data_IF_385497371690
#
_entry.id   IF_385497371690
#
_cell.length_a   1.000
_cell.length_b   1.000
_cell.length_c   1.000
_cell.angle_alpha   90.00
_cell.angle_beta   90.00
_cell.angle_gamma   90.00
#
_symmetry.space_group_name_H-M   'P 1'
#
loop_
_entity.id
_entity.type
_entity.pdbx_description
1 polymer ?
#
# COMPACT_ATOMS: atom_id res chain seq x y z
N UNK A 1 -21.64 -6.72 16.57
CA UNK A 1 -20.38 -7.55 16.17
C UNK A 1 -19.19 -6.30 16.26
N UNK A 2 -18.13 -6.29 16.06
CA UNK A 2 -16.89 -4.98 15.85
C UNK A 2 -16.47 -5.14 14.90
N UNK A 3 -16.71 -3.88 14.91
CA UNK A 3 -15.95 -3.59 13.17
C UNK A 3 -14.31 -3.90 13.25
N UNK A 4 -14.63 -4.66 11.67
CA UNK A 4 -12.96 -5.09 11.49
C UNK A 4 -12.14 -3.96 11.48
N UNK A 5 -11.04 -3.92 11.44
CA UNK A 5 -9.75 -3.10 11.60
C UNK A 5 -8.90 -3.14 10.75
N UNK A 6 -8.88 -2.25 9.02
CA UNK A 6 -7.81 -1.93 8.45
C UNK A 6 -6.43 -0.81 8.66
N UNK A 7 -5.81 -1.52 8.13
CA UNK A 7 -4.39 -0.49 8.64
C UNK A 7 -4.33 -0.65 6.82
N UNK A 8 -4.16 0.75 6.36
CA UNK A 8 -3.70 1.62 5.11
C UNK A 8 -2.49 2.70 5.09
N UNK A 9 -1.48 1.90 4.59
CA UNK A 9 -0.33 2.78 4.43
C UNK A 9 -0.19 3.60 2.90
N UNK A 10 0.19 4.41 3.11
CA UNK A 10 0.02 5.62 2.13
C UNK A 10 -1.07 6.40 1.85
N UNK A 11 -2.16 6.64 3.08
CA UNK A 11 -3.39 7.19 2.93
C UNK A 11 -3.93 8.42 2.39
N UNK A 12 -2.65 9.11 2.48
CA UNK A 12 -3.00 10.62 2.17
C UNK A 12 -3.29 11.01 0.99
N UNK A 13 -2.77 10.00 0.01
CA UNK A 13 -3.04 10.72 -1.55
C UNK A 13 -3.46 9.34 -2.70
N UNK A 14 -3.61 9.92 -3.38
CA UNK A 14 -3.85 8.18 -4.20
C UNK A 14 -5.00 7.29 -4.54
N UNK A 15 -4.12 6.09 -4.49
CA UNK A 15 -4.90 5.04 -4.14
C UNK A 15 -5.04 4.75 -2.68
N UNK A 16 -4.15 5.09 -2.06
CA UNK A 16 -4.32 4.85 -0.51
C UNK A 16 -5.42 5.64 0.10
N UNK A 17 -6.17 6.89 -0.26
CA UNK A 17 -6.67 7.87 0.36
C UNK A 17 -7.75 7.01 -0.24
N UNK A 18 -8.33 6.63 -1.39
CA UNK A 18 -9.46 6.35 -1.88
C UNK A 18 -9.73 5.08 -1.41
N UNK A 19 -8.65 4.38 -1.02
CA UNK A 19 -9.04 2.87 -0.06
C UNK A 19 -9.72 2.93 1.15
N UNK A 20 -8.92 3.84 2.03
CA UNK A 20 -9.39 4.24 3.11
C UNK A 20 -10.86 4.92 3.22
N UNK A 21 -10.86 5.57 2.00
CA UNK A 21 -12.34 6.59 2.23
C UNK A 21 -13.53 5.08 2.07
N UNK A 22 -12.84 3.96 1.07
CA UNK A 22 -13.98 3.24 0.27
C UNK A 22 -14.33 2.06 1.57
N UNK A 23 -13.26 1.89 2.34
CA UNK A 23 -12.66 1.03 3.51
C UNK A 23 -13.62 1.47 4.77
N UNK A 24 -13.79 2.45 5.21
CA UNK A 24 -14.96 3.01 5.65
C UNK A 24 -16.28 3.18 5.42
N UNK A 25 -16.19 3.43 4.05
CA UNK A 25 -17.50 3.30 4.05
C UNK A 25 -18.20 1.77 3.60
N UNK A 26 -17.22 0.91 3.88
CA UNK A 26 -17.75 -0.72 4.00
C UNK A 26 -17.88 -0.94 5.31
N UNK A 27 -17.99 -0.13 6.28
CA UNK A 27 -17.96 -0.42 7.76
C UNK A 27 -16.62 -1.02 8.42
N UNK A 28 -15.42 -0.54 7.69
CA UNK A 28 -14.26 -1.17 8.58
C UNK A 28 -13.72 0.88 9.27
N UNK A 29 -13.44 0.42 10.88
CA UNK A 29 -12.58 1.33 11.11
C UNK A 29 -10.66 1.34 10.89
N UNK A 30 -10.52 1.98 10.15
CA UNK A 30 -9.36 2.37 9.20
C UNK A 30 -7.96 3.26 10.07
N UNK A 31 -6.79 2.40 10.50
CA UNK A 31 -5.66 2.94 10.77
C UNK A 31 -5.32 3.98 9.35
N UNK A 32 -5.04 5.08 9.21
CA UNK A 32 -4.23 5.86 8.09
C UNK A 32 -3.12 6.15 8.81
N UNK A 33 -2.34 5.70 7.95
CA UNK A 33 -0.77 6.00 7.93
C UNK A 33 0.20 6.73 6.25
N UNK A 34 0.75 8.07 7.32
CA UNK A 34 1.64 8.44 5.90
C UNK A 34 2.31 9.63 6.52
N UNK A 35 2.86 10.41 5.80
CA UNK A 35 4.50 11.05 6.59
C UNK A 35 3.74 12.38 6.97
N UNK A 36 2.51 12.82 6.19
CA UNK A 36 2.36 14.20 6.24
C UNK A 36 1.08 14.30 7.33
N UNK A 37 1.64 15.00 8.12
CA UNK A 37 0.64 15.21 9.69
C UNK A 37 -1.07 15.43 9.27
N UNK A 38 -0.77 16.91 8.48
CA UNK A 38 -1.90 17.49 7.96
C UNK A 38 -2.80 16.68 7.11
N UNK A 39 -2.29 16.41 6.37
CA UNK A 39 -3.08 15.42 5.08
C UNK A 39 -3.97 13.90 6.36
N UNK A 40 -3.71 13.60 7.20
CA UNK A 40 -3.92 12.75 8.10
C UNK A 40 -4.99 13.47 8.69
N UNK A 41 -4.72 14.47 9.94
CA UNK A 41 -5.64 15.47 10.44
C UNK A 41 -6.89 15.62 8.78
N UNK A 42 -6.52 16.64 7.82
CA UNK A 42 -7.60 16.71 7.12
C UNK A 42 -8.69 14.97 6.31
N UNK A 43 -8.14 14.28 6.55
CA UNK A 43 -8.40 12.51 6.20
C UNK A 43 -9.54 12.16 7.70
N UNK A 44 -8.95 12.06 8.44
CA UNK A 44 -9.62 12.19 9.94
C UNK A 44 -11.17 12.90 10.16
N UNK A 45 -10.68 14.53 9.97
CA UNK A 45 -11.60 15.43 9.60
C UNK A 45 -13.09 15.26 8.96
N UNK A 46 -12.26 14.43 7.91
CA UNK A 46 -13.14 14.32 6.74
C UNK A 46 -14.23 12.74 6.86
N UNK A 47 -14.01 11.91 7.44
CA UNK A 47 -14.09 10.37 8.09
C UNK A 47 -14.39 10.23 9.22
N UNK A 48 -14.28 11.09 10.19
CA UNK A 48 -14.81 11.24 11.59
C UNK A 48 -13.82 10.24 12.54
N UNK A 49 -14.60 9.28 13.39
CA UNK A 49 -14.48 8.41 14.48
C UNK A 49 -14.01 6.94 13.77
N UNK A 50 -14.08 6.98 12.59
CA UNK A 50 -14.06 5.74 12.12
C UNK A 50 -12.66 5.74 11.55
N UNK A 51 -11.68 6.42 11.59
CA UNK A 51 -10.52 6.73 11.10
C UNK A 51 -9.62 7.08 11.76
N UNK A 52 -8.34 6.51 12.50
CA UNK A 52 -7.12 7.03 13.25
C UNK A 52 -6.32 7.29 12.44
N UNK A 53 -5.69 8.78 12.30
CA UNK A 53 -4.70 8.87 11.83
C UNK A 53 -3.54 8.62 12.66
N UNK A 54 -2.79 8.18 11.64
CA UNK A 54 -1.48 7.50 12.43
C UNK A 54 -0.25 7.92 11.76
N UNK A 55 0.79 9.23 12.06
CA UNK A 55 2.11 9.27 11.40
C UNK A 55 2.98 8.07 11.36
N UNK A 56 3.51 7.75 9.87
CA UNK A 56 4.55 6.44 9.63
C UNK A 56 5.25 6.76 8.47
N UNK A 57 6.32 6.71 8.96
CA UNK A 57 7.42 6.82 7.35
C UNK A 57 7.65 5.28 6.99
N UNK A 58 7.34 4.54 5.84
CA UNK A 58 8.29 3.99 6.12
C UNK A 58 9.42 3.53 5.57
N UNK A 59 10.37 4.51 6.25
CA UNK A 59 11.92 4.42 5.93
C UNK A 59 12.45 4.41 7.43
N UNK A 60 11.06 4.88 8.17
CA UNK A 60 11.47 4.30 9.84
C UNK A 60 11.44 2.92 10.36
N UNK A 61 12.67 2.50 10.30
CA UNK A 61 12.69 1.03 10.90
C UNK A 61 12.05 0.82 12.67
N UNK A 62 12.35 1.83 13.47
CA UNK A 62 11.82 1.87 14.71
C UNK A 62 10.70 2.00 14.86
N UNK A 63 9.96 3.08 14.74
CA UNK A 63 8.71 3.08 14.14
C UNK A 63 7.90 2.06 13.62
N UNK A 64 8.56 1.75 12.39
CA UNK A 64 7.96 0.54 11.84
C UNK A 64 7.82 -0.45 13.23
N UNK A 65 9.19 -1.07 14.21
CA UNK A 65 9.24 -2.12 14.95
C UNK A 65 8.04 -1.80 16.25
N UNK A 66 7.86 -0.52 16.17
CA UNK A 66 7.44 -0.11 17.59
C UNK A 66 5.46 -0.15 17.47
N UNK A 67 5.19 0.04 15.56
CA UNK A 67 3.88 0.39 16.03
C UNK A 67 3.09 -0.18 16.19
N UNK A 68 2.86 -2.06 16.50
CA UNK A 68 1.93 -2.28 17.03
C UNK A 68 1.18 -2.21 18.68
N UNK A 69 2.39 -1.64 19.39
CA UNK A 69 2.48 -1.34 20.96
C UNK A 69 2.12 -0.08 20.58
N UNK A 70 2.55 0.91 19.57
CA UNK A 70 2.00 2.48 19.95
C UNK A 70 1.04 2.66 19.59
N UNK A 71 0.07 1.99 19.08
CA UNK A 71 -1.59 2.11 18.75
C UNK A 71 -2.38 1.94 20.17
N UNK A 72 -3.32 3.22 20.09
CA UNK A 72 -4.42 2.44 21.04
C UNK A 72 -4.83 1.12 21.23
N UNK A 73 -5.45 0.47 22.31
CA UNK A 73 -5.12 -0.84 22.60
C UNK A 73 -6.63 -0.95 21.43
N UNK A 74 -7.69 -0.31 21.34
CA UNK A 74 -8.66 -0.65 20.62
C UNK A 74 -9.02 -0.95 19.32
N UNK A 75 -7.29 -0.68 18.81
CA UNK A 75 -6.64 -0.25 17.51
C UNK A 75 -6.17 -1.81 17.16
N UNK A 76 -5.52 -2.40 18.20
CA UNK A 76 -4.43 -3.02 17.61
C UNK A 76 -4.80 -4.48 17.14
N UNK A 77 -5.85 -4.86 17.10
CA UNK A 77 -6.39 -6.02 16.67
C UNK A 77 -6.80 -6.11 14.64
N UNK A 78 -5.59 -5.71 14.27
CA UNK A 78 -5.61 -5.45 12.78
C UNK A 78 -6.10 -6.51 11.99
N UNK A 79 -7.29 -6.98 11.86
CA UNK A 79 -8.20 -7.59 10.78
C UNK A 79 -7.41 -7.55 9.16
N UNK A 80 -6.98 -6.41 8.46
CA UNK A 80 -6.50 -6.30 7.11
C UNK A 80 -5.48 -5.13 6.92
N UNK A 81 -4.33 -5.71 6.31
CA UNK A 81 -2.77 -4.81 6.08
C UNK A 81 -3.48 -4.46 4.71
N UNK A 82 -3.01 -3.27 4.02
CA UNK A 82 -3.66 -3.38 2.73
C UNK A 82 -2.00 -2.17 2.58
N UNK A 83 -0.33 -3.09 2.12
CA UNK A 83 0.32 -2.38 1.73
C UNK A 83 0.61 -1.54 0.47
N UNK A 84 -0.07 -0.25 0.44
CA UNK A 84 -0.38 0.81 -0.42
C UNK A 84 0.97 1.72 -0.22
N UNK A 85 1.84 1.99 -0.03
CA UNK A 85 3.00 3.03 0.20
C UNK A 85 4.07 2.55 -0.63
N UNK A 86 4.34 3.23 -1.47
CA UNK A 86 5.64 3.25 -2.71
C UNK A 86 5.81 4.39 -3.66
N UNK A 87 7.14 4.35 -3.60
CA UNK A 87 7.46 5.34 -4.53
C UNK A 87 8.09 5.14 -5.85
N UNK A 88 7.75 5.35 -6.76
CA UNK A 88 8.32 5.56 -8.54
C UNK A 88 9.14 6.99 -8.80
N UNK A 89 10.25 6.76 -8.51
CA UNK A 89 10.88 7.89 -8.95
C UNK A 89 12.22 7.73 -10.05
N UNK A 90 11.90 8.73 -10.95
CA UNK A 90 12.53 8.44 -11.85
C UNK A 90 12.29 7.60 -13.45
N UNK A 91 12.82 7.90 -14.48
CA UNK A 91 12.30 6.81 -15.55
C UNK A 91 13.92 6.83 -16.07
N UNK A 92 15.21 7.11 -15.76
CA UNK A 92 16.64 7.40 -16.25
C UNK A 92 17.19 6.07 -16.36
N UNK A 93 17.77 6.02 -17.57
CA UNK A 93 18.08 4.33 -17.73
C UNK A 93 19.33 4.33 -16.45
N UNK A 94 20.13 3.53 -16.68
CA UNK A 94 20.85 2.28 -14.94
C UNK A 94 21.83 3.61 -14.40
N UNK A 95 22.74 4.03 -16.05
CA UNK A 95 23.73 4.47 -16.04
C UNK A 95 23.38 6.23 -15.70
N UNK A 96 22.35 6.78 -15.69
CA UNK A 96 21.97 8.04 -15.50
C UNK A 96 21.11 8.04 -14.55
N UNK A 97 21.20 7.02 -13.54
CA UNK A 97 20.07 7.14 -12.61
C UNK A 97 20.65 7.98 -11.25
N UNK A 98 19.74 8.27 -10.31
CA UNK A 98 19.93 9.16 -9.20
C UNK A 98 20.25 7.93 -7.83
N UNK A 99 21.02 7.39 -7.63
CA UNK A 99 21.43 6.56 -6.26
C UNK A 99 20.63 6.74 -5.25
N UNK A 100 20.78 7.87 -5.08
CA UNK A 100 19.27 8.37 -3.81
C UNK A 100 18.11 7.95 -3.68
N UNK A 101 17.58 7.79 -5.53
CA UNK A 101 16.09 7.69 -5.70
C UNK A 101 16.11 6.41 -5.89
N UNK A 102 16.84 5.56 -5.32
CA UNK A 102 17.04 4.28 -5.76
C UNK A 102 16.93 3.28 -4.66
N UNK A 103 17.90 4.50 -3.35
CA UNK A 103 18.04 3.85 -1.85
C UNK A 103 16.30 4.05 -1.58
N UNK A 104 15.65 5.60 -1.84
CA UNK A 104 14.44 5.45 -1.56
C UNK A 104 13.47 4.67 -1.56
N UNK A 105 13.78 4.60 -2.94
CA UNK A 105 12.41 3.31 -3.42
C UNK A 105 12.74 1.81 -3.03
N UNK A 106 13.73 1.48 -2.97
CA UNK A 106 14.33 0.27 -1.80
C UNK A 106 13.84 0.20 -0.61
N UNK A 107 13.71 1.33 0.04
CA UNK A 107 13.86 1.67 1.44
C UNK A 107 12.40 1.72 1.98
N UNK A 108 11.58 1.74 0.83
CA UNK A 108 9.98 2.20 1.06
C UNK A 108 9.53 1.20 0.39
N UNK A 109 9.40 0.52 -0.47
CA UNK A 109 9.07 -0.37 -1.66
C UNK A 109 8.84 -1.65 -1.07
N UNK A 110 10.65 -2.14 -0.66
CA UNK A 110 10.87 -3.31 -0.24
C UNK A 110 10.85 -3.69 1.08
N UNK A 111 12.07 -2.68 2.12
CA UNK A 111 12.31 -3.06 3.46
C UNK A 111 11.60 -2.65 4.47
N UNK A 112 10.85 -1.59 3.96
CA UNK A 112 9.67 -0.95 5.05
C UNK A 112 8.44 -1.74 4.94
N UNK A 113 7.89 -1.80 3.69
CA UNK A 113 6.97 -3.02 3.16
C UNK A 113 7.49 -4.32 4.11
N UNK A 114 7.97 -4.94 4.01
CA UNK A 114 8.33 -6.28 4.44
C UNK A 114 8.78 -5.91 6.09
N UNK A 115 9.04 -5.03 6.69
CA UNK A 115 8.83 -5.17 7.80
C UNK A 115 7.74 -4.74 8.89
N UNK A 116 7.11 -3.61 8.18
CA UNK A 116 5.18 -3.82 8.71
C UNK A 116 4.45 -4.92 8.31
N UNK A 117 5.02 -5.56 7.35
CA UNK A 117 3.87 -6.98 7.18
C UNK A 117 4.31 -8.07 8.60
N UNK A 118 5.75 -8.09 8.82
CA UNK A 118 6.33 -8.98 9.83
C UNK A 118 6.18 -8.95 11.33
N UNK A 119 5.52 -7.04 11.46
CA UNK A 119 5.39 -6.84 12.77
C UNK A 119 4.18 -7.08 13.21
N UNK A 120 3.04 -7.42 12.08
CA UNK A 120 1.80 -7.54 12.07
C UNK A 120 1.16 -8.43 11.91
N UNK A 121 1.98 -9.67 11.82
CA UNK A 121 1.33 -10.82 11.11
C UNK A 121 1.43 -11.66 12.27
N UNK A 122 2.21 -11.43 13.33
CA UNK A 122 1.86 -12.38 14.74
C UNK A 122 1.05 -12.48 15.46
N UNK A 123 -0.01 -11.14 15.17
CA UNK A 123 -1.18 -10.88 16.19
C UNK A 123 -1.97 -11.71 14.98
N UNK A 124 -2.23 -11.31 13.83
CA UNK A 124 -3.10 -12.07 12.89
C UNK A 124 -3.18 -13.46 13.40
N UNK A 125 -1.58 -14.27 13.10
CA UNK A 125 -1.92 -15.83 13.70
C UNK A 125 -2.27 -16.04 14.44
N UNK A 126 -1.93 -15.17 16.21
CA UNK A 126 -2.42 -15.46 17.09
C UNK A 126 -4.22 -16.02 17.29
N UNK A 127 -4.92 -14.73 16.48
CA UNK A 127 -5.77 -14.31 15.92
C UNK A 127 -6.79 -15.68 15.42
N UNK A 128 -6.02 -15.97 14.45
CA UNK A 128 -6.29 -16.80 13.49
C UNK A 128 -7.35 -16.26 12.24
N UNK A 129 -7.53 -14.61 12.43
CA UNK A 129 -7.95 -13.94 11.51
C UNK A 129 -7.31 -12.92 10.75
N UNK A 130 -6.87 -12.95 9.07
CA UNK A 130 -5.98 -11.31 8.88
C UNK A 130 -6.24 -11.90 7.21
N UNK A 131 -5.82 -10.36 6.28
CA UNK A 131 -5.79 -10.52 5.16
C UNK A 131 -4.65 -9.69 5.40
N UNK A 132 -3.37 -10.06 4.20
CA UNK A 132 -2.50 -9.57 3.92
C UNK A 132 -2.64 -8.92 2.65
N UNK A 133 -2.77 -7.96 1.99
CA UNK A 133 -3.17 -7.09 0.55
C UNK A 133 -1.82 -6.13 0.33
N UNK A 134 -1.15 -6.61 -0.69
CA UNK A 134 -0.53 -5.59 -1.46
C UNK A 134 -0.81 -4.73 -2.52
N UNK A 135 -0.45 -3.25 -3.20
CA UNK A 135 -0.63 -3.09 -4.30
C UNK A 135 0.68 -3.55 -5.18
N UNK A 136 0.59 -4.41 -5.97
CA UNK A 136 1.89 -4.50 -6.97
C UNK A 136 2.02 -3.57 -8.10
N UNK A 137 2.54 -3.73 -9.21
CA UNK A 137 2.42 -3.46 -10.20
C UNK A 137 2.87 -3.73 -11.67
N UNK A 138 1.88 -4.44 -12.58
CA UNK A 138 2.58 -4.52 -14.06
C UNK A 138 3.95 -4.58 -14.17
N UNK A 139 4.28 -3.10 -13.72
CA UNK A 139 5.65 -3.35 -13.60
C UNK A 139 6.80 -4.43 -13.24
N UNK A 140 6.10 -5.04 -12.39
CA UNK A 140 6.82 -6.20 -11.53
C UNK A 140 6.98 -7.11 -12.78
N UNK A 141 5.99 -7.38 -14.02
CA UNK A 141 5.98 -8.66 -14.23
C UNK A 141 6.88 -7.84 -15.96
N UNK A 142 6.23 -7.02 -16.25
CA UNK A 142 6.55 -7.02 -17.49
C UNK A 142 7.63 -5.54 -17.45
N UNK A 143 9.08 -6.29 -18.20
CA UNK A 143 10.59 -5.08 -18.03
C UNK A 143 10.15 -3.83 -19.29
N UNK A 144 10.69 -2.89 -18.66
CA UNK A 144 10.07 -1.72 -19.44
C UNK A 144 12.15 -0.64 -18.98
N UNK A 145 12.18 0.34 -20.18
CA UNK A 145 13.24 1.14 -20.11
C UNK A 145 13.04 2.13 -19.09
N UNK A 146 13.90 2.51 -18.41
CA UNK A 146 13.75 2.78 -17.11
C UNK A 146 12.97 2.47 -15.57
N UNK A 147 12.30 1.38 -16.34
CA UNK A 147 11.53 0.66 -14.67
C UNK A 147 13.00 0.32 -13.72
N UNK A 148 14.26 -0.34 -14.10
CA UNK A 148 15.43 -0.57 -13.41
C UNK A 148 15.10 -1.24 -11.67
N UNK A 149 15.25 -0.16 -10.98
CA UNK A 149 14.85 -0.38 -9.80
C UNK A 149 13.66 -0.47 -9.59
N UNK A 150 12.21 0.74 -9.62
CA UNK A 150 11.10 0.87 -9.73
C UNK A 150 10.43 -0.93 -9.86
N UNK A 151 10.58 -1.19 -10.83
CA UNK A 151 10.14 -2.52 -11.24
C UNK A 151 10.47 -3.69 -10.72
N UNK A 152 11.84 -3.94 -10.26
CA UNK A 152 12.30 -4.93 -9.31
C UNK A 152 11.85 -4.72 -7.94
N UNK A 153 11.61 -3.52 -7.80
CA UNK A 153 10.70 -3.70 -6.02
C UNK A 153 9.35 -4.24 -6.19
N UNK A 154 8.91 -3.90 -7.41
CA UNK A 154 7.33 -4.65 -7.60
C UNK A 154 7.21 -6.03 -7.66
N UNK A 155 8.44 -6.44 -8.15
CA UNK A 155 8.66 -8.04 -8.58
C UNK A 155 9.28 -8.64 -7.00
N UNK A 156 10.04 -7.73 -6.64
CA UNK A 156 10.45 -8.42 -4.54
C UNK A 156 8.91 -8.43 -4.44
N UNK A 157 7.91 -7.46 -4.27
CA UNK A 157 6.67 -7.18 -3.58
C UNK A 157 5.57 -8.57 -4.21
N UNK A 158 5.33 -9.36 -5.57
CA UNK A 158 4.97 -9.67 -5.97
C UNK A 158 5.31 -11.21 -5.18
N UNK A 159 6.75 -11.99 -5.62
CA UNK A 159 7.15 -13.48 -4.99
C UNK A 159 7.35 -13.28 -3.29
N UNK A 160 7.43 -11.88 -2.92
CA UNK A 160 7.03 -11.88 -1.42
C UNK A 160 5.70 -12.53 -0.97
N UNK A 161 4.31 -11.66 -1.56
CA UNK A 161 3.41 -12.32 -1.37
C UNK A 161 3.07 -13.74 -1.52
N UNK A 162 3.66 -14.41 -2.58
CA UNK A 162 3.55 -15.89 -2.89
C UNK A 162 4.58 -16.87 -1.68
N UNK A 163 5.45 -16.25 -1.55
CA UNK A 163 6.32 -16.53 -0.15
C UNK A 163 5.33 -16.82 1.19
N UNK A 164 4.90 -15.99 1.40
CA UNK A 164 4.23 -15.54 2.68
C UNK A 164 2.85 -16.61 2.05
N UNK A 165 2.36 -16.63 1.36
CA UNK A 165 1.59 -17.72 1.40
C UNK A 165 1.82 -18.98 1.97
N UNK A 166 2.60 -19.41 1.30
CA UNK A 166 3.34 -20.56 1.71
C UNK A 166 3.81 -20.48 2.99
N UNK A 167 4.54 -19.96 3.79
CA UNK A 167 4.21 -19.43 5.19
C UNK A 167 3.52 -19.83 5.85
N UNK A 168 1.91 -19.45 5.34
CA UNK A 168 0.55 -19.24 6.05
C UNK A 168 -0.37 -20.42 5.86
N UNK A 169 0.15 -21.45 4.96
CA UNK A 169 -0.35 -22.82 4.42
C UNK A 169 -1.42 -23.32 6.51
N UNK A 170 -2.41 -23.55 6.29
CA UNK A 170 -2.99 -24.22 7.48
C UNK A 170 -3.82 -23.01 8.44
N UNK A 171 -3.14 -21.64 8.08
CA UNK A 171 -3.27 -20.40 8.47
C UNK A 171 -4.59 -19.18 7.92
N UNK A 172 -5.78 -19.09 8.84
CA UNK A 172 -6.57 -18.49 8.39
C UNK A 172 -6.22 -16.79 7.94
N UNK A 173 -5.42 -16.67 7.50
CA UNK A 173 -4.20 -15.35 6.96
C UNK A 173 -4.42 -15.36 5.51
N UNK A 174 -4.90 -14.71 5.10
CA UNK A 174 -5.01 -14.75 3.42
C UNK A 174 -4.07 -13.71 3.04
N UNK A 175 -3.44 -13.97 1.67
CA UNK A 175 -2.61 -13.23 0.96
C UNK A 175 -2.81 -12.50 -0.36
N UNK A 176 -2.61 -11.72 -0.77
CA UNK A 176 -3.38 -10.91 -2.15
C UNK A 176 -2.63 -10.09 -2.35
N UNK A 177 -1.85 -9.87 -3.71
CA UNK A 177 -1.38 -8.87 -4.45
C UNK A 177 -2.24 -8.26 -5.52
N UNK A 178 -2.72 -7.16 -5.48
CA UNK A 178 -3.44 -6.40 -6.68
C UNK A 178 -1.85 -5.97 -7.38
N UNK A 179 -2.04 -6.11 -9.25
CA UNK A 179 -1.10 -5.55 -9.69
C UNK A 179 -1.35 -4.57 -10.81
N UNK A 180 -2.04 -3.35 -10.42
CA UNK A 180 -2.47 -2.24 -11.49
C UNK A 180 -1.54 -2.00 -12.67
N UNK A 181 -2.50 -1.86 -14.04
CA UNK A 181 -1.66 -1.31 -15.12
C UNK A 181 -1.46 -0.20 -14.83
N UNK A 182 -1.64 0.41 -16.55
CA UNK A 182 -1.91 2.14 -16.16
C UNK A 182 -2.83 2.82 -15.54
N UNK A 183 -2.71 3.26 -14.50
CA UNK A 183 -3.54 4.31 -13.75
C UNK A 183 -3.76 5.65 -13.85
N UNK A 184 -4.93 6.33 -13.89
CA UNK A 184 -4.42 7.99 -14.41
C UNK A 184 -5.48 8.50 -12.61
N UNK A 185 -5.51 9.44 -12.62
CA UNK A 185 -6.41 10.41 -11.55
C UNK A 185 -5.62 10.03 -10.21
N UNK A 186 -4.17 10.16 -10.40
CA UNK A 186 -3.43 10.90 -9.42
C UNK A 186 -1.93 11.00 -9.66
N UNK A 187 -1.51 11.18 -8.60
CA UNK A 187 -0.26 12.13 -8.60
C UNK A 187 1.12 11.04 -8.99
N UNK A 188 0.93 10.12 -9.05
CA UNK A 188 1.74 8.94 -9.18
C UNK A 188 2.96 9.65 -10.80
N UNK A 189 2.45 9.59 -12.20
CA UNK A 189 3.32 9.74 -13.28
C UNK A 189 3.78 11.18 -12.87
N UNK A 190 3.13 12.62 -12.61
CA UNK A 190 3.83 13.72 -11.73
C UNK A 190 4.76 13.56 -11.26
N UNK A 191 5.19 13.10 -9.97
CA UNK A 191 5.87 12.80 -8.77
C UNK A 191 6.91 11.78 -9.84
N UNK A 192 6.62 10.74 -10.18
CA UNK A 192 7.69 9.60 -11.10
C UNK A 192 8.39 10.73 -12.08
N UNK A 193 8.27 11.42 -13.13
CA UNK A 193 8.91 12.19 -14.30
C UNK A 193 8.99 13.32 -13.96
N UNK A 194 8.67 14.37 -12.90
CA UNK A 194 8.42 15.66 -11.74
C UNK A 194 8.52 16.36 -13.47
N UNK A 195 7.59 16.39 -14.67
CA UNK A 195 7.59 17.40 -15.14
C UNK A 195 5.49 16.75 -15.56
N UNK A 196 5.17 18.15 -15.69
CA UNK A 196 3.43 17.52 -15.84
C UNK A 196 3.25 17.39 -16.82
N UNK A 197 3.70 17.99 -18.06
CA UNK A 197 3.18 17.45 -19.72
C UNK A 197 4.06 16.08 -20.04
N UNK A 198 5.00 15.80 -19.94
CA UNK A 198 5.52 14.61 -19.83
C UNK A 198 4.23 13.08 -18.86
N UNK A 199 4.49 13.61 -17.79
CA UNK A 199 2.69 12.61 -17.16
C UNK A 199 1.76 12.50 -17.65
N UNK A 200 1.20 13.65 -18.16
CA UNK A 200 0.22 13.83 -19.29
C UNK A 200 0.12 13.17 -20.37
N UNK A 201 1.15 12.90 -21.23
CA UNK A 201 1.35 12.32 -22.77
C UNK A 201 1.49 10.82 -22.28
N UNK A 202 1.57 10.55 -20.67
CA UNK A 202 1.64 8.84 -20.63
C UNK A 202 0.26 7.92 -21.07
N UNK A 203 -0.86 9.33 -20.54
CA UNK A 203 -2.16 8.80 -21.19
C UNK A 203 -2.69 8.87 -22.23
N UNK A 204 -2.13 10.04 -23.12
CA UNK A 204 -2.73 10.19 -24.39
C UNK A 204 -3.23 8.79 -25.18
N UNK A 205 -3.80 8.81 -25.72
CA UNK A 205 -4.87 7.51 -26.45
C UNK A 205 -4.71 6.37 -25.73
N UNK A 206 -5.15 6.43 -24.40
CA UNK A 206 -5.08 5.69 -23.45
C UNK A 206 -6.85 5.20 -22.82
N UNK A 207 -7.01 4.35 -22.08
CA UNK A 207 -8.24 4.13 -21.09
C UNK A 207 -7.66 3.84 -19.74
N UNK A 208 -7.24 4.76 -19.06
CA UNK A 208 -6.67 4.39 -17.86
C UNK A 208 -7.19 3.87 -16.68
N UNK A 209 -7.04 2.94 -15.82
CA UNK A 209 -7.89 2.92 -14.49
C UNK A 209 -7.95 4.41 -13.65
N UNK A 210 -9.12 4.54 -12.73
CA UNK A 210 -9.14 5.40 -11.82
C UNK A 210 -8.68 4.74 -10.72
N UNK A 211 -8.15 5.44 -9.89
CA UNK A 211 -8.16 4.94 -8.56
C UNK A 211 -9.42 4.39 -7.88
N UNK A 212 -10.22 4.78 -8.02
CA UNK A 212 -11.82 4.23 -7.18
C UNK A 212 -12.08 3.07 -7.76
N UNK A 213 -11.03 2.55 -9.00
CA UNK A 213 -11.35 1.36 -9.45
C UNK A 213 -10.41 0.04 -8.94
N UNK A 214 -9.62 1.37 -8.69
CA UNK A 214 -8.51 0.00 -7.16
C UNK A 214 -8.97 -0.18 -6.35
N UNK A 215 -9.94 0.90 -5.23
CA UNK A 215 -10.96 0.78 -3.89
C UNK A 215 -11.74 -0.02 -4.16
N UNK A 216 -12.45 -0.06 -5.40
CA UNK A 216 -13.55 -1.53 -5.71
C UNK A 216 -12.85 -2.31 -5.91
N UNK A 217 -11.87 -2.98 -6.20
CA UNK A 217 -11.13 -4.42 -6.48
C UNK A 217 -10.49 -4.41 -4.77
N UNK A 218 -9.66 -3.37 -4.20
CA UNK A 218 -9.37 -3.83 -2.71
C UNK A 218 -10.91 -4.26 -1.93
N UNK A 219 -11.90 -3.70 -2.14
CA UNK A 219 -12.97 -3.52 -1.09
C UNK A 219 -13.63 -5.18 -1.38
N UNK A 220 -13.81 -5.31 -2.54
CA UNK A 220 -14.37 -6.75 -3.06
C UNK A 220 -13.32 -7.74 -2.83
N UNK A 221 -11.66 -7.35 -2.79
CA UNK A 221 -10.88 -8.64 -2.07
C UNK A 221 -10.72 -9.05 -1.13
N UNK A 222 -11.04 -7.73 0.44
CA UNK A 222 -11.11 -7.71 1.39
C UNK A 222 -12.32 -8.37 1.85
N UNK A 223 -13.87 -8.63 1.23
CA UNK A 223 -14.94 -8.72 1.73
C UNK A 223 -15.95 -9.76 1.40
N UNK A 224 -14.72 -10.28 0.70
CA UNK A 224 -15.30 -12.04 -0.02
C UNK A 224 -15.53 -12.84 1.60
N UNK A 225 -15.80 -13.67 1.23
CA UNK A 225 -15.92 -15.25 3.08
C UNK A 225 -14.60 -15.64 3.11
N UNK A 226 -14.38 -15.91 3.99
CA UNK A 226 -13.07 -16.07 4.76
C UNK A 226 -12.27 -17.28 4.13
N UNK A 227 -12.90 -18.20 3.10
CA UNK A 227 -12.62 -19.37 2.93
C UNK A 227 -11.94 -19.09 1.32
N UNK A 228 -12.24 -17.87 0.44
CA UNK A 228 -12.08 -17.77 -0.63
C UNK A 228 -10.64 -17.05 -0.87
#
# INVERSE_FOLDING_TARGET
>A
HMSKIALVTGATAGFGKVIAERLVRDGYRVIATGRRQERLDALAGQLGSALLPFRLDMMDKTAIASLPDALPAQWRAIDVLVNNAGLALGIAKAQDSDISDWERMIATNVTGMAELTRVLLPGMIARDRGHIVALGSTAGIYPYVGGNVYGATKAFVEQFMRNLRCDLLGKNVRVTNIAPGLCGGSEFSNVRLRDDAKAAAVYEGTHPLQPDDIAETVSWVVNLPAHV
#
